data_IF_293687717253
#
_entry.id   IF_293687717253
#
_cell.length_a   1.000
_cell.length_b   1.000
_cell.length_c   1.000
_cell.angle_alpha   90.00
_cell.angle_beta   90.00
_cell.angle_gamma   90.00
#
_symmetry.space_group_name_H-M   'P 1'
#
loop_
_entity.id
_entity.type
_entity.pdbx_description
1 polymer ?
#
# COMPACT_ATOMS: atom_id res chain seq x y z
N UNK A 1 -28.07 70.45 1.16
CA UNK A 1 -27.75 69.05 1.26
C UNK A 1 -26.50 68.36 0.67
N UNK A 2 -26.15 68.16 1.72
CA UNK A 2 -24.91 67.65 1.47
C UNK A 2 -25.07 65.63 1.36
N UNK A 3 -24.65 65.61 0.04
CA UNK A 3 -24.30 64.08 0.02
C UNK A 3 -23.30 63.59 0.66
N UNK A 4 -23.85 62.65 1.33
CA UNK A 4 -22.93 60.99 2.33
C UNK A 4 -22.80 60.38 0.75
N UNK A 5 -21.68 59.86 0.36
CA UNK A 5 -20.93 59.43 0.01
C UNK A 5 -20.23 58.17 1.09
N UNK A 6 -20.98 57.23 1.11
CA UNK A 6 -20.42 55.95 1.76
C UNK A 6 -19.36 54.75 0.76
N UNK A 7 -18.19 54.96 1.57
CA UNK A 7 -17.44 54.00 0.82
C UNK A 7 -17.13 53.13 1.20
N UNK A 8 -17.98 51.93 0.96
CA UNK A 8 -17.44 50.70 1.41
C UNK A 8 -16.13 49.71 1.02
N UNK A 9 -15.14 49.54 1.93
CA UNK A 9 -13.93 48.76 1.79
C UNK A 9 -14.36 47.45 1.13
N UNK A 10 -14.42 46.57 0.65
CA UNK A 10 -13.82 45.32 0.36
C UNK A 10 -12.24 44.76 1.21
N UNK A 11 -12.96 43.72 2.21
CA UNK A 11 -10.87 43.07 2.97
C UNK A 11 -11.14 42.01 2.30
N UNK A 12 -10.13 41.45 1.28
CA UNK A 12 -10.57 39.98 1.02
C UNK A 12 -9.54 39.61 2.00
N UNK A 13 -9.80 39.08 2.80
CA UNK A 13 -9.41 37.64 4.03
C UNK A 13 -8.96 36.14 3.30
N UNK A 14 -7.35 36.41 2.66
CA UNK A 14 -6.89 35.00 2.39
C UNK A 14 -6.70 33.83 2.80
N UNK A 15 -7.64 33.33 3.15
CA UNK A 15 -7.81 31.72 3.98
C UNK A 15 -6.69 31.06 3.38
N UNK A 16 -5.28 31.26 4.19
CA UNK A 16 -4.21 30.00 3.75
C UNK A 16 -5.21 28.69 4.23
N UNK A 17 -5.49 27.88 3.03
CA UNK A 17 -6.20 26.87 4.01
C UNK A 17 -4.91 26.15 3.45
N UNK A 18 -4.18 25.54 4.26
CA UNK A 18 -3.00 24.36 4.12
C UNK A 18 -3.76 23.29 3.52
N UNK A 19 -3.16 23.46 1.93
CA UNK A 19 -3.68 22.69 0.84
C UNK A 19 -2.56 21.76 0.76
N UNK A 20 -2.22 20.90 1.53
CA UNK A 20 -1.43 19.80 1.54
C UNK A 20 -1.92 18.74 0.06
N UNK A 21 -0.86 19.19 -0.66
CA UNK A 21 -0.70 18.36 -1.74
C UNK A 21 -0.33 17.22 -1.89
N UNK A 22 -0.89 15.88 -1.77
CA UNK A 22 -1.06 14.69 -1.87
C UNK A 22 -0.70 14.33 -3.09
N UNK A 23 0.42 13.76 -3.19
CA UNK A 23 0.59 13.06 -5.33
C UNK A 23 -0.08 11.65 -4.87
N UNK A 24 0.09 11.14 -5.69
CA UNK A 24 0.35 9.61 -6.17
C UNK A 24 0.90 9.09 -6.29
N UNK A 25 2.58 9.60 -6.73
CA UNK A 25 3.78 9.48 -7.45
C UNK A 25 4.82 9.89 -5.98
N UNK A 26 5.90 8.75 -6.22
CA UNK A 26 7.05 9.56 -5.69
C UNK A 26 8.23 9.21 -6.76
N UNK A 27 8.96 10.22 -6.78
CA UNK A 27 10.37 10.29 -7.82
C UNK A 27 11.79 9.78 -6.89
N UNK A 28 12.49 9.54 -7.89
CA UNK A 28 13.59 9.22 -7.09
C UNK A 28 14.82 10.24 -6.21
N UNK A 29 14.52 11.44 -6.28
CA UNK A 29 14.65 12.19 -5.38
C UNK A 29 14.00 12.52 -4.06
N UNK A 30 12.95 12.25 -4.04
CA UNK A 30 12.00 12.25 -2.73
C UNK A 30 11.70 11.44 -2.17
N UNK A 31 11.48 11.43 -0.80
CA UNK A 31 10.71 10.26 0.36
C UNK A 31 9.84 10.89 0.51
N UNK A 32 9.25 9.52 1.40
CA UNK A 32 8.09 9.36 2.24
C UNK A 32 8.28 9.59 3.45
N UNK A 33 8.20 10.32 4.28
CA UNK A 33 8.70 10.11 5.81
C UNK A 33 7.77 9.93 6.63
N UNK A 34 8.00 8.97 8.15
CA UNK A 34 7.16 9.23 8.96
C UNK A 34 6.94 10.68 9.65
N UNK A 35 7.84 11.57 9.54
CA UNK A 35 8.24 12.58 10.14
C UNK A 35 7.32 13.83 9.66
N UNK A 36 6.91 13.39 8.25
CA UNK A 36 6.43 14.45 6.96
C UNK A 36 4.86 14.53 7.73
N UNK A 37 4.43 13.30 7.74
CA UNK A 37 2.77 13.09 8.10
C UNK A 37 2.16 13.31 6.76
N UNK A 38 2.80 13.47 5.79
CA UNK A 38 2.35 12.88 4.20
C UNK A 38 1.98 11.22 3.88
N UNK A 39 1.33 11.19 2.99
CA UNK A 39 0.33 10.14 2.28
C UNK A 39 0.47 10.00 0.51
N UNK A 40 0.59 9.26 0.12
CA UNK A 40 0.46 9.46 -1.10
C UNK A 40 -1.45 9.05 -1.78
N UNK A 41 -1.95 9.19 -2.08
CA UNK A 41 -3.39 9.21 -2.54
C UNK A 41 -3.37 8.83 -4.30
N UNK A 42 -4.65 7.80 -4.25
CA UNK A 42 -4.78 7.05 -5.80
C UNK A 42 -6.01 7.99 -6.09
N UNK A 43 -5.30 7.95 -7.63
CA UNK A 43 -6.42 8.87 -8.44
C UNK A 43 -7.96 8.34 -7.94
N UNK A 44 -8.95 9.56 -8.37
CA UNK A 44 -10.02 9.34 -7.74
C UNK A 44 -10.41 8.70 -6.19
N UNK A 45 -9.14 9.49 -5.24
CA UNK A 45 -9.23 9.41 -3.86
C UNK A 45 -9.96 8.20 -2.99
N UNK A 46 -9.80 7.13 -3.46
CA UNK A 46 -10.08 5.45 -3.03
C UNK A 46 -9.55 4.79 -2.06
N UNK A 47 -7.84 5.12 -2.33
CA UNK A 47 -6.63 4.76 -1.72
C UNK A 47 -5.70 5.71 -1.12
N UNK A 48 -5.00 5.55 -0.06
CA UNK A 48 -4.11 6.35 0.82
C UNK A 48 -3.07 5.36 1.20
N UNK A 49 -1.39 5.72 1.05
CA UNK A 49 -0.22 4.86 1.15
C UNK A 49 0.37 5.67 1.94
N UNK A 50 0.60 5.40 3.59
CA UNK A 50 1.25 5.81 4.10
C UNK A 50 2.24 5.36 5.32
N UNK A 51 2.64 5.56 6.46
CA UNK A 51 3.06 5.35 7.40
C UNK A 51 2.33 5.29 8.89
N UNK A 52 2.23 4.06 9.18
CA UNK A 52 0.70 3.85 10.85
C UNK A 52 1.47 3.48 11.81
N UNK A 53 0.86 3.48 12.51
CA UNK A 53 1.05 2.52 14.14
C UNK A 53 -0.34 2.24 13.86
N UNK A 54 -0.43 0.63 14.52
CA UNK A 54 -1.65 -0.05 14.70
C UNK A 54 -2.06 0.44 16.51
N UNK A 55 -3.68 0.79 15.76
CA UNK A 55 -3.95 0.85 17.05
C UNK A 55 -4.71 -0.06 18.01
N UNK A 56 -4.59 0.07 19.57
CA UNK A 56 -5.20 -0.62 20.75
C UNK A 56 -3.97 -1.67 20.94
N UNK A 57 -2.60 -1.60 20.72
CA UNK A 57 -1.57 -2.46 21.50
C UNK A 57 -1.61 -1.70 23.25
N UNK A 58 -1.79 -2.73 23.94
CA UNK A 58 -1.91 -2.34 24.97
C UNK A 58 -0.13 -2.46 25.87
N UNK A 59 0.70 -2.72 24.96
CA UNK A 59 2.31 -2.91 25.33
C UNK A 59 3.14 -1.72 24.62
N UNK A 60 3.98 -1.00 25.35
CA UNK A 60 4.70 -0.16 25.52
C UNK A 60 5.77 -0.54 23.72
N UNK A 61 6.26 -1.70 23.84
CA UNK A 61 6.91 -2.21 22.66
C UNK A 61 6.22 -2.52 21.22
N UNK A 62 4.99 -2.67 20.72
CA UNK A 62 3.74 -2.35 19.84
C UNK A 62 3.52 -1.18 19.54
N UNK A 63 3.14 -0.44 20.43
CA UNK A 63 2.72 1.33 20.52
C UNK A 63 3.93 2.13 19.37
N UNK A 64 5.53 1.28 19.32
CA UNK A 64 6.47 2.16 18.69
C UNK A 64 7.02 1.47 17.74
N UNK A 65 6.44 0.29 17.19
CA UNK A 65 6.27 -0.34 15.83
C UNK A 65 5.22 0.81 14.39
N UNK A 66 5.96 0.91 13.58
CA UNK A 66 5.72 1.53 12.35
C UNK A 66 5.69 1.03 11.00
N UNK A 67 4.72 0.67 10.39
CA UNK A 67 4.98 0.13 8.95
C UNK A 67 3.97 1.05 8.30
N UNK A 68 4.57 0.53 7.30
CA UNK A 68 4.12 1.42 5.61
C UNK A 68 2.84 0.35 5.60
N UNK A 69 1.43 1.05 4.91
CA UNK A 69 0.40 0.27 4.45
C UNK A 69 0.00 1.09 3.56
N UNK A 70 -1.11 0.07 3.44
CA UNK A 70 -2.22 0.60 2.67
C UNK A 70 -4.14 0.83 2.79
N UNK A 71 -4.60 2.22 2.63
CA UNK A 71 -6.11 1.84 3.52
C UNK A 71 -6.60 2.91 2.48
N UNK A 72 -8.45 2.74 2.72
CA UNK A 72 -9.03 3.29 2.16
C UNK A 72 -8.77 4.60 2.15
N UNK A 73 -8.98 5.76 1.24
CA UNK A 73 -9.28 7.29 1.64
C UNK A 73 -9.70 7.67 2.64
N UNK A 74 -9.56 8.15 3.77
CA UNK A 74 -10.38 8.99 4.87
C UNK A 74 -11.08 7.86 5.53
N UNK A 75 -10.28 6.59 5.94
CA UNK A 75 -10.90 5.67 6.80
C UNK A 75 -9.81 6.59 8.32
N UNK A 76 -11.14 5.87 9.34
CA UNK A 76 -10.78 6.03 10.67
C UNK A 76 -9.34 5.54 11.02
N UNK A 77 -8.60 6.05 11.80
CA UNK A 77 -7.32 5.82 11.96
C UNK A 77 -7.08 3.81 12.64
N UNK A 78 -8.65 4.02 13.13
CA UNK A 78 -8.65 2.21 13.24
C UNK A 78 -8.95 1.34 12.47
N UNK A 79 -9.10 1.68 11.34
CA UNK A 79 -9.48 0.58 10.53
C UNK A 79 -8.02 0.18 10.00
N UNK A 80 -8.50 -1.35 9.95
CA UNK A 80 -7.10 -2.59 9.91
C UNK A 80 -6.72 -2.08 8.13
N UNK A 81 -5.47 -1.76 7.87
CA UNK A 81 -4.94 -1.71 6.50
C UNK A 81 -5.27 -2.79 5.31
N UNK A 82 -5.01 -2.89 4.10
CA UNK A 82 -5.61 -3.43 3.26
C UNK A 82 -4.52 -4.93 2.61
N UNK A 83 -3.35 -3.85 3.13
CA UNK A 83 -2.02 -4.27 2.31
C UNK A 83 -0.67 -3.75 3.34
N UNK A 84 0.49 -4.28 3.77
CA UNK A 84 1.61 -4.24 5.12
C UNK A 84 2.66 -4.13 4.29
N UNK A 85 3.76 -3.22 4.30
CA UNK A 85 4.73 -3.71 3.34
C UNK A 85 5.54 -4.77 4.17
N UNK A 86 6.15 -3.93 5.19
CA UNK A 86 7.31 -4.40 6.33
C UNK A 86 6.30 -4.83 7.36
N UNK A 87 5.67 -6.24 6.76
CA UNK A 87 5.23 -6.79 8.19
C UNK A 87 5.76 -7.75 9.24
N UNK A 88 6.73 -7.79 8.62
CA UNK A 88 7.64 -9.08 9.30
C UNK A 88 8.91 -8.24 10.11
N UNK A 89 9.28 -7.17 9.67
CA UNK A 89 10.14 -6.24 10.05
C UNK A 89 9.77 -4.74 10.34
N UNK A 90 9.18 -4.27 11.52
CA UNK A 90 8.76 -2.80 11.77
C UNK A 90 10.22 -2.00 11.50
N UNK A 91 9.81 -0.76 11.71
CA UNK A 91 10.37 -0.05 12.19
C UNK A 91 10.30 0.46 13.63
N UNK A 92 11.24 1.13 14.29
CA UNK A 92 11.26 1.39 16.05
C UNK A 92 10.80 2.48 16.16
N UNK A 93 11.37 3.57 15.00
CA UNK A 93 11.82 4.76 15.20
C UNK A 93 10.88 5.62 14.24
N UNK A 94 10.22 6.90 15.12
CA UNK A 94 9.65 8.00 14.08
C UNK A 94 10.20 8.67 12.73
N UNK A 95 11.60 8.00 12.45
CA UNK A 95 12.20 8.60 11.92
C UNK A 95 12.58 7.88 9.98
N UNK A 96 12.13 6.57 10.11
CA UNK A 96 11.96 5.89 8.94
C UNK A 96 11.40 6.67 7.49
N UNK A 97 11.75 6.14 6.91
CA UNK A 97 10.96 6.56 5.42
C UNK A 97 10.95 5.68 3.84
N UNK A 98 10.13 5.64 3.43
CA UNK A 98 10.12 5.15 1.95
C UNK A 98 11.02 6.02 0.56
N UNK A 99 11.83 5.17 0.14
CA UNK A 99 12.75 6.25 -1.03
C UNK A 99 12.24 4.98 -2.50
N UNK A 100 13.06 5.70 -3.41
CA UNK A 100 13.67 4.44 -4.41
C UNK A 100 15.14 4.51 -4.23
N UNK A 101 15.51 3.49 -3.95
CA UNK A 101 17.16 3.26 -4.41
C UNK A 101 17.55 2.24 -5.45
N UNK A 102 18.57 2.38 -5.91
CA UNK A 102 18.98 1.50 -6.83
C UNK A 102 18.01 0.86 -7.97
N UNK A 103 16.49 1.66 -8.35
CA UNK A 103 15.29 0.88 -9.16
C UNK A 103 14.99 -0.30 -7.80
N UNK A 104 14.85 0.32 -7.00
CA UNK A 104 13.80 -0.84 -5.95
C UNK A 104 13.13 0.74 -4.92
N UNK A 105 12.59 -0.12 -4.25
CA UNK A 105 11.18 0.36 -3.40
C UNK A 105 11.94 -0.03 -1.88
N UNK A 106 12.63 1.06 -1.48
CA UNK A 106 13.32 0.48 0.16
C UNK A 106 12.70 1.02 1.47
N UNK A 107 12.59 0.84 2.47
CA UNK A 107 11.65 1.51 3.33
C UNK A 107 13.05 1.49 4.41
N UNK A 108 13.96 2.46 4.78
CA UNK A 108 14.90 2.86 5.59
C UNK A 108 14.83 3.25 7.05
N UNK A 109 15.60 2.74 8.03
CA UNK A 109 15.19 3.09 9.37
C UNK A 109 16.18 4.83 9.51
N UNK A 110 16.56 5.31 11.03
CA UNK A 110 16.84 6.63 10.74
C UNK A 110 18.42 6.50 10.63
N UNK A 111 18.73 5.46 10.64
CA UNK A 111 20.05 4.96 10.44
C UNK A 111 21.17 5.00 8.88
N UNK A 112 19.75 4.73 8.11
CA UNK A 112 19.83 4.50 6.60
C UNK A 112 20.09 3.42 6.57
N UNK A 113 19.41 2.27 7.46
CA UNK A 113 20.09 0.72 7.15
C UNK A 113 18.55 0.02 6.61
N UNK A 114 18.33 -0.26 5.59
CA UNK A 114 17.24 -0.83 4.59
C UNK A 114 16.81 -1.91 5.81
N UNK A 115 15.31 -2.00 5.98
CA UNK A 115 14.33 -2.86 6.40
C UNK A 115 14.35 -3.81 5.68
N UNK A 116 13.24 -3.07 4.85
CA UNK A 116 12.34 -3.71 3.66
C UNK A 116 12.62 -3.29 2.34
N UNK A 117 12.60 -4.38 1.47
CA UNK A 117 13.06 -3.82 -0.15
C UNK A 117 12.33 -4.63 -1.23
N UNK A 118 11.74 -4.08 -2.10
CA UNK A 118 10.52 -4.56 -3.29
C UNK A 118 11.26 -5.47 -4.18
N UNK A 119 12.75 -6.24 -3.49
CA UNK A 119 13.50 -6.87 -4.58
C UNK A 119 14.15 -8.19 -3.55
N UNK A 120 14.38 -9.25 -3.72
CA UNK A 120 15.09 -10.65 -3.32
C UNK A 120 16.05 -10.68 -4.91
N UNK A 121 16.20 -10.30 -6.18
CA UNK A 121 17.19 -10.26 -7.30
C UNK A 121 16.39 -9.78 -8.15
N UNK A 122 17.55 -9.04 -8.68
CA UNK A 122 17.62 -8.60 -9.95
C UNK A 122 17.77 -7.57 -10.21
N UNK A 123 19.05 -6.74 -10.22
CA UNK A 123 19.35 -5.32 -10.85
C UNK A 123 18.88 -5.44 -12.54
N UNK A 124 18.07 -4.85 -12.68
CA UNK A 124 18.03 -4.57 -14.13
C UNK A 124 18.52 -3.58 -13.99
N UNK A 125 20.06 -2.85 -14.29
CA UNK A 125 20.13 -2.28 -14.51
C UNK A 125 19.66 -1.00 -15.79
N UNK A 126 18.85 -0.03 -15.50
CA UNK A 126 17.84 0.88 -16.21
C UNK A 126 18.66 0.78 -17.48
N UNK A 127 17.63 0.83 -18.72
CA UNK A 127 18.24 1.66 -19.76
C UNK A 127 18.64 2.87 -19.45
N UNK A 128 20.05 3.93 -19.57
CA UNK A 128 20.95 4.81 -19.13
C UNK A 128 19.94 6.13 -19.48
N UNK A 129 18.90 6.09 -19.59
CA UNK A 129 17.68 7.05 -20.02
C UNK A 129 16.62 7.85 -19.52
N UNK A 130 16.11 6.35 -18.39
CA UNK A 130 14.41 6.34 -17.94
C UNK A 130 14.93 6.11 -16.58
N UNK A 131 14.09 7.44 -15.74
CA UNK A 131 14.25 7.56 -14.63
C UNK A 131 12.76 6.34 -13.85
N UNK A 132 13.15 5.71 -12.82
CA UNK A 132 12.31 5.51 -11.62
C UNK A 132 11.20 6.09 -11.17
N UNK A 133 9.49 5.84 -11.33
CA UNK A 133 8.71 6.39 -10.34
C UNK A 133 8.26 5.37 -10.15
N UNK A 134 7.06 5.82 -8.49
CA UNK A 134 6.86 4.82 -7.78
C UNK A 134 5.52 5.83 -7.92
N UNK A 135 4.05 4.98 -7.67
CA UNK A 135 2.92 4.96 -7.94
C UNK A 135 1.94 4.58 -7.39
N UNK A 136 0.75 4.72 -6.64
CA UNK A 136 -0.57 4.44 -6.58
C UNK A 136 -1.33 4.44 -7.34
N UNK A 137 -1.83 3.14 -8.33
CA UNK A 137 -3.06 3.06 -9.11
C UNK A 137 -4.35 3.11 -8.57
N UNK A 138 -5.46 3.71 -9.80
CA UNK A 138 -6.97 4.13 -8.70
C UNK A 138 -7.53 2.74 -8.55
N UNK A 139 -6.99 1.93 -9.01
CA UNK A 139 -7.23 0.07 -8.46
C UNK A 139 -6.54 -0.44 -6.80
N UNK A 140 -5.80 0.99 -6.39
CA UNK A 140 -4.86 0.61 -5.32
C UNK A 140 -3.70 -0.19 -5.27
N UNK A 141 -3.08 -0.55 -6.59
CA UNK A 141 -1.80 -1.34 -7.10
C UNK A 141 -0.61 -0.36 -6.35
N UNK A 142 0.13 -0.30 -6.21
CA UNK A 142 1.47 0.11 -5.22
C UNK A 142 2.91 -0.32 -6.42
N UNK A 143 2.85 0.62 -7.65
CA UNK A 143 3.62 0.11 -8.78
C UNK A 143 5.17 1.20 -8.67
N UNK A 144 6.12 0.03 -8.72
CA UNK A 144 7.21 0.74 -9.57
C UNK A 144 7.30 0.31 -10.96
N UNK A 145 7.58 1.63 -11.77
CA UNK A 145 7.65 1.76 -13.24
C UNK A 145 8.84 2.68 -13.47
N UNK A 146 8.99 2.40 -14.55
CA UNK A 146 9.85 3.79 -15.75
C UNK A 146 8.91 5.08 -15.57
N UNK A 147 9.21 6.14 -15.57
CA UNK A 147 9.10 7.50 -15.47
C UNK A 147 7.94 7.39 -17.09
N UNK A 148 8.52 7.14 -18.48
CA UNK A 148 8.38 7.07 -19.31
C UNK A 148 7.32 5.93 -19.89
N UNK A 149 7.19 4.90 -19.34
CA UNK A 149 5.75 4.26 -19.27
C UNK A 149 4.77 4.60 -19.01
N UNK A 150 4.00 5.63 -19.53
CA UNK A 150 2.44 6.07 -19.57
C UNK A 150 1.53 4.87 -20.14
N UNK A 151 1.43 3.71 -20.48
CA UNK A 151 1.07 2.18 -20.78
C UNK A 151 0.66 1.85 -19.83
N UNK A 152 1.63 1.22 -18.88
CA UNK A 152 1.59 0.54 -17.76
C UNK A 152 1.83 -0.79 -18.00
N UNK A 153 2.78 -1.10 -19.51
CA UNK A 153 2.62 -2.45 -19.90
C UNK A 153 3.50 -2.95 -19.79
N UNK A 154 4.55 -2.38 -18.79
CA UNK A 154 5.93 -2.82 -18.33
C UNK A 154 6.18 -2.37 -16.50
N UNK A 155 5.44 -3.21 -15.40
CA UNK A 155 5.72 -2.63 -13.90
C UNK A 155 7.04 -3.54 -13.46
N UNK A 156 7.83 -2.58 -13.36
CA UNK A 156 9.71 -3.23 -12.50
C UNK A 156 9.07 -4.21 -11.19
N UNK A 157 7.74 -3.64 -10.65
CA UNK A 157 7.28 -4.23 -9.06
C UNK A 157 5.80 -3.83 -8.92
N UNK A 158 5.51 -4.84 -8.14
CA UNK A 158 3.86 -4.76 -7.96
C UNK A 158 3.16 -4.76 -7.01
N UNK A 159 2.44 -4.30 -5.93
CA UNK A 159 2.14 -4.63 -4.78
C UNK A 159 0.99 -6.04 -4.93
N UNK A 160 0.48 -6.26 -5.81
CA UNK A 160 -0.67 -6.95 -6.63
C UNK A 160 -0.04 -8.42 -6.21
N UNK A 161 0.96 -8.60 -7.11
CA UNK A 161 2.06 -9.80 -6.61
C UNK A 161 2.62 -10.36 -5.72
N UNK A 162 2.52 -9.04 -4.57
CA UNK A 162 2.90 -9.96 -2.87
C UNK A 162 1.59 -9.71 -1.58
N UNK A 163 0.14 -9.75 -2.03
CA UNK A 163 -0.34 -9.63 -0.99
C UNK A 163 -0.43 -10.43 0.10
N UNK A 164 -0.93 -9.20 1.31
CA UNK A 164 -0.76 -9.67 2.60
C UNK A 164 -1.45 -10.80 3.35
N UNK A 165 -3.07 -10.44 3.60
CA UNK A 165 -4.08 -11.59 4.24
C UNK A 165 -5.29 -10.57 3.62
N UNK A 166 -5.25 -9.45 2.46
CA UNK A 166 -6.36 -9.20 1.94
C UNK A 166 -5.97 -9.26 -0.11
N UNK A 167 -7.02 -9.72 -0.48
CA UNK A 167 -7.35 -9.67 -1.85
C UNK A 167 -7.68 -8.31 -2.60
N UNK A 168 -7.31 -7.58 -3.14
CA UNK A 168 -8.04 -6.11 -3.96
C UNK A 168 -8.41 -6.59 -5.20
N UNK A 169 -9.65 -6.11 -5.79
CA UNK A 169 -10.20 -6.12 -7.01
C UNK A 169 -9.32 -5.42 -8.09
N UNK A 170 -9.06 -6.67 -9.09
CA UNK A 170 -8.18 -6.13 -10.07
C UNK A 170 -6.77 -7.14 -9.81
N UNK A 171 -6.59 -7.53 -8.81
CA UNK A 171 -5.16 -8.26 -7.84
C UNK A 171 -5.22 -9.52 -8.89
N UNK A 172 -6.23 -10.50 -9.78
CA UNK A 172 -6.70 -11.52 -10.30
C UNK A 172 -5.93 -11.59 -11.92
N UNK A 173 -4.58 -10.31 -11.99
CA UNK A 173 -4.38 -10.25 -13.33
C UNK A 173 -3.27 -11.72 -13.08
N UNK A 174 -3.23 -12.56 -14.62
CA UNK A 174 -3.01 -13.91 -14.88
C UNK A 174 -1.31 -14.09 -14.94
N UNK A 175 -0.73 -13.93 -14.13
CA UNK A 175 0.58 -13.60 -14.44
C UNK A 175 1.14 -15.03 -13.40
N UNK A 176 0.42 -16.22 -13.58
CA UNK A 176 1.13 -17.28 -13.52
C UNK A 176 2.17 -17.50 -11.62
N UNK A 177 1.96 -16.19 -11.00
CA UNK A 177 2.38 -16.16 -9.57
C UNK A 177 1.10 -17.07 -8.89
N UNK A 178 1.40 -17.76 -8.29
CA UNK A 178 1.16 -18.91 -6.73
C UNK A 178 1.03 -17.43 -5.81
N UNK A 179 -0.05 -16.67 -5.66
CA UNK A 179 -0.20 -15.88 -4.20
C UNK A 179 -1.10 -16.54 -3.54
N UNK A 180 -0.50 -16.39 -1.96
CA UNK A 180 -1.20 -16.77 -0.90
C UNK A 180 -1.22 -15.51 0.26
N UNK A 181 -2.55 -15.52 0.49
CA UNK A 181 -2.70 -14.38 1.41
C UNK A 181 -2.35 -15.15 2.85
N UNK A 182 -2.15 -14.42 3.73
CA UNK A 182 -1.39 -15.15 5.42
C UNK A 182 -1.57 -14.21 6.25
N UNK A 183 -2.86 -15.19 7.14
CA UNK A 183 -3.18 -13.98 7.99
C UNK A 183 -2.48 -13.28 9.14
N UNK A 184 -2.48 -12.43 9.80
CA UNK A 184 -1.53 -11.67 10.42
C UNK A 184 -1.76 -12.61 11.91
N UNK A 185 -0.79 -12.43 12.66
CA UNK A 185 -0.71 -13.19 14.16
C UNK A 185 -1.77 -12.95 15.09
N UNK A 186 -2.22 -11.35 14.90
CA UNK A 186 -3.32 -11.00 15.57
C UNK A 186 -3.98 -9.53 15.62
N UNK A 187 -4.82 -8.96 15.78
CA UNK A 187 -5.53 -7.96 15.48
C UNK A 187 -4.71 -6.70 15.66
N UNK A 188 -3.68 -6.84 16.09
CA UNK A 188 -2.64 -5.37 16.17
C UNK A 188 -0.89 -6.16 16.57
N UNK A 189 -0.68 -7.22 15.36
CA UNK A 189 0.27 -7.88 14.92
C UNK A 189 0.10 -8.55 13.41
N UNK A 190 0.88 -7.39 12.47
CA UNK A 190 1.00 -7.74 11.12
C UNK A 190 1.32 -8.83 10.95
N UNK A 191 2.45 -9.06 11.45
CA UNK A 191 3.51 -10.51 11.34
C UNK A 191 2.75 -11.83 10.36
N UNK A 192 3.33 -12.80 9.89
CA UNK A 192 2.95 -13.75 9.25
C UNK A 192 2.02 -14.38 10.24
N UNK A 193 0.46 -15.10 10.31
CA UNK A 193 -0.17 -16.00 11.41
C UNK A 193 0.24 -17.21 10.66
N UNK A 194 -0.86 -18.04 11.20
CA UNK A 194 -0.73 -19.28 10.96
C UNK A 194 -1.78 -19.81 10.17
N UNK A 195 -2.70 -19.22 9.59
CA UNK A 195 -3.34 -19.10 8.53
C UNK A 195 -3.36 -18.95 7.51
N UNK A 196 -3.17 -19.43 6.26
CA UNK A 196 -3.44 -19.14 4.66
C UNK A 196 -4.60 -19.31 3.83
N UNK A 197 -4.85 -18.46 3.09
CA UNK A 197 -5.28 -18.63 1.46
C UNK A 197 -4.44 -19.12 0.34
N UNK A 198 -4.33 -19.92 -0.23
CA UNK A 198 -3.65 -20.10 -1.48
C UNK A 198 -5.04 -20.24 -2.68
N UNK A 199 -4.40 -18.98 -3.52
CA UNK A 199 -5.28 -19.21 -4.96
C UNK A 199 -4.05 -19.58 -6.02
N UNK A 200 -5.04 -21.22 -6.64
CA UNK A 200 -4.27 -21.38 -7.30
C UNK A 200 -5.36 -21.62 -8.62
N UNK A 201 -4.26 -20.42 -9.48
CA UNK A 201 -4.58 -19.56 -10.76
C UNK A 201 -5.02 -20.71 -12.04
N UNK A 202 -5.01 -22.04 -11.73
CA UNK A 202 -5.52 -22.96 -12.84
C UNK A 202 -6.78 -23.66 -12.49
N UNK A 203 -7.30 -23.36 -11.45
CA UNK A 203 -8.44 -23.76 -10.92
C UNK A 203 -9.57 -22.66 -10.51
N UNK A 204 -8.94 -21.51 -10.56
CA UNK A 204 -9.85 -20.27 -9.40
C UNK A 204 -10.44 -21.47 -8.28
N UNK A 205 -10.13 -22.27 -7.69
CA UNK A 205 -10.25 -22.58 -6.32
C UNK A 205 -9.36 -21.67 -4.60
N UNK A 206 -9.76 -22.00 -4.14
CA UNK A 206 -9.59 -20.93 -2.92
C UNK A 206 -9.61 -21.76 -1.41
N UNK A 207 -8.06 -22.51 -1.27
CA UNK A 207 -8.03 -23.20 0.12
C UNK A 207 -7.32 -22.41 1.16
N UNK A 208 -8.11 -22.50 2.60
CA UNK A 208 -7.66 -22.48 3.69
C UNK A 208 -6.80 -23.49 4.38
N UNK A 209 -5.62 -23.17 4.21
CA UNK A 209 -4.71 -23.79 5.15
C UNK A 209 -4.04 -23.91 6.04
N UNK A 210 -3.72 -24.52 6.99
CA UNK A 210 -2.95 -24.25 8.41
C UNK A 210 -1.15 -24.55 8.02
N UNK A 211 -1.23 -24.25 9.37
CA UNK A 211 0.64 -24.24 9.64
C UNK A 211 0.96 -25.17 8.97
N UNK A 212 0.73 -26.58 8.84
CA UNK A 212 1.30 -27.19 8.02
C UNK A 212 0.95 -27.41 6.64
N UNK A 213 0.23 -26.59 6.02
CA UNK A 213 0.19 -26.15 4.47
C UNK A 213 -0.79 -27.35 4.16
N UNK A 214 -2.26 -28.00 5.61
CA UNK A 214 -2.93 -28.68 5.21
C UNK A 214 -4.27 -28.20 5.05
N UNK A 215 -4.80 -28.66 4.20
CA UNK A 215 -6.12 -27.94 3.79
C UNK A 215 -7.55 -27.76 4.88
N UNK A 216 -7.84 -26.89 5.27
CA UNK A 216 -8.81 -26.91 6.07
C UNK A 216 -10.31 -26.41 5.77
N UNK A 217 -10.22 -25.89 4.97
CA UNK A 217 -11.41 -25.73 4.01
C UNK A 217 -11.10 -25.29 2.29
N UNK A 218 -12.30 -25.31 2.06
CA UNK A 218 -12.28 -25.59 0.41
C UNK A 218 -13.06 -24.57 0.01
N UNK A 219 -13.33 -24.08 -0.96
CA UNK A 219 -14.29 -23.22 -1.70
C UNK A 219 -13.76 -22.98 -3.15
N UNK A 220 -14.91 -24.08 -3.73
CA UNK A 220 -14.76 -23.78 -5.82
C UNK A 220 -15.67 -22.59 -6.05
N UNK A 221 -15.75 -21.95 -6.83
CA UNK A 221 -15.79 -20.77 -7.58
C UNK A 221 -16.27 -21.34 -8.33
N UNK A 222 -18.07 -21.54 -8.83
CA UNK A 222 -18.73 -22.58 -9.75
C UNK A 222 -18.92 -21.45 -11.66
N UNK A 223 -17.98 -21.42 -12.44
CA UNK A 223 -18.14 -21.18 -13.41
C UNK A 223 -19.07 -20.68 -14.41
N UNK A 224 -19.42 -19.67 -14.71
CA UNK A 224 -19.50 -19.06 -15.71
C UNK A 224 -19.08 -17.39 -15.67
N UNK A 225 -18.54 -17.31 -17.45
CA UNK A 225 -17.63 -16.71 -18.31
C UNK A 225 -16.50 -16.80 -17.78
N UNK A 226 -15.41 -16.81 -18.59
CA UNK A 226 -13.60 -17.13 -18.50
C UNK A 226 -13.43 -15.84 -18.28
N UNK A 227 -13.37 -14.57 -17.91
CA UNK A 227 -13.09 -13.27 -17.38
C UNK A 227 -13.84 -13.09 -15.39
N UNK A 228 -13.25 -14.10 -14.69
CA UNK A 228 -14.07 -13.83 -13.40
C UNK A 228 -13.02 -12.48 -13.14
N UNK A 229 -13.29 -11.59 -13.14
CA UNK A 229 -12.62 -10.26 -12.27
C UNK A 229 -13.15 -10.27 -11.17
N UNK A 230 -12.20 -10.48 -9.96
CA UNK A 230 -12.81 -10.69 -8.23
C UNK A 230 -13.15 -8.99 -7.75
N UNK A 231 -14.29 -8.65 -7.90
CA UNK A 231 -15.36 -8.00 -7.45
C UNK A 231 -15.48 -7.37 -6.42
N UNK A 232 -15.35 -8.22 -5.54
CA UNK A 232 -15.35 -7.82 -3.73
C UNK A 232 -14.06 -7.91 -2.97
N UNK A 233 -13.98 -7.40 -1.84
CA UNK A 233 -12.77 -7.74 -0.96
C UNK A 233 -12.79 -9.19 0.10
N UNK A 234 -11.84 -9.90 -0.10
CA UNK A 234 -11.26 -11.07 0.52
C UNK A 234 -10.20 -10.93 1.49
N UNK A 235 -10.25 -11.33 3.13
CA UNK A 235 -9.38 -11.24 3.87
C UNK A 235 -9.06 -12.43 4.58
N UNK A 236 -8.00 -12.66 4.63
CA UNK A 236 -7.22 -13.98 5.60
C UNK A 236 -7.30 -13.82 7.06
N UNK A 237 -8.53 -13.85 8.46
CA UNK A 237 -8.43 -13.69 9.70
C UNK A 237 -8.14 -14.71 10.49
N UNK A 238 -7.15 -14.13 11.46
CA UNK A 238 -7.18 -15.14 12.79
C UNK A 238 -8.71 -15.71 12.94
N UNK A 239 -8.87 -16.50 13.43
CA UNK A 239 -9.93 -17.34 13.95
C UNK A 239 -10.44 -16.79 16.05
#
# INVERSE_FOLDING_TARGET
>A
MANHQTVISYYIVLILVPFVWSSNTLTANHILSISSNRTMISPGNVFELGFFKLAGSNTKEDSERWYLGLWFYKASSKMKPLWVANRETPLYDSKGALKIYKSNLVIVNQSGNIIWSSSNAVVHSPPKTSSVVAEILSNGNFVLRYSDDNRGDSFLWESFDYPTDTLLPGSDSAKGVNRSLTSWISNNKPSIGIYSYALLSRNQEMFLLDAKSSPVYRRSFGLKDTLCTWQGILTASYI
#
